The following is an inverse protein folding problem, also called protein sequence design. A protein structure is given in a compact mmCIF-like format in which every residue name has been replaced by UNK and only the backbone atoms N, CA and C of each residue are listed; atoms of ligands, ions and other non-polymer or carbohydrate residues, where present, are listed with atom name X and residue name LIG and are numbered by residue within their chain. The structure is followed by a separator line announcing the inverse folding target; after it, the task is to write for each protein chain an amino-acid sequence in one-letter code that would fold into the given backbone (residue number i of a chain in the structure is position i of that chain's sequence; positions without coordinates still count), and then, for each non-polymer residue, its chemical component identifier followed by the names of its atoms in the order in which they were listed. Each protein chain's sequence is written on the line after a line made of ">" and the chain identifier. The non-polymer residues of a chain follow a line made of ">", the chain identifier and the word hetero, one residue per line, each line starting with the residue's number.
data_IF_733041183826
#
_entry.id   IF_733041183826
#
_cell.length_a   1.000
_cell.length_b   1.000
_cell.length_c   1.000
_cell.angle_alpha   90.00
_cell.angle_beta   90.00
_cell.angle_gamma   90.00
#
_symmetry.space_group_name_H-M   'P 1'
#
loop_
_entity.id
_entity.type
_entity.pdbx_description
1 polymer ?
#
# COMPACT_ATOMS: atom_id res chain seq x y z
N UNK A 1 -4.59 9.10 -25.43
CA UNK A 1 -5.91 7.80 -25.47
C UNK A 1 -6.70 7.80 -24.36
N UNK A 2 -8.16 7.40 -24.31
CA UNK A 2 -8.74 7.19 -23.50
C UNK A 2 -9.07 5.19 -23.60
N UNK A 3 -8.77 4.81 -22.60
CA UNK A 3 -9.03 3.26 -22.56
C UNK A 3 -10.93 3.33 -22.32
N UNK A 4 -11.33 2.68 -23.00
CA UNK A 4 -13.25 2.64 -23.67
C UNK A 4 -13.54 1.21 -22.46
N UNK A 5 -12.27 -0.14 -22.56
CA UNK A 5 -12.54 -1.39 -22.30
C UNK A 5 -11.86 -1.80 -21.74
N UNK A 6 -12.00 -2.51 -20.42
CA UNK A 6 -11.13 -2.92 -19.43
C UNK A 6 -12.21 -4.05 -18.68
N UNK A 7 -13.17 -4.93 -19.26
CA UNK A 7 -13.68 -6.00 -19.20
C UNK A 7 -12.16 -7.25 -19.09
N UNK A 8 -12.12 -8.10 -18.01
CA UNK A 8 -11.71 -9.27 -18.04
C UNK A 8 -10.09 -8.91 -17.68
N UNK A 9 -10.12 -7.86 -17.11
CA UNK A 9 -8.53 -6.72 -16.94
C UNK A 9 -7.73 -8.03 -15.87
N UNK A 10 -8.28 -7.86 -14.95
CA UNK A 10 -7.62 -9.09 -13.54
C UNK A 10 -8.18 -9.99 -13.60
N UNK A 11 -9.42 -10.90 -14.44
CA UNK A 11 -9.91 -12.24 -14.58
C UNK A 11 -9.31 -12.86 -14.28
N UNK A 12 -9.72 -13.81 -13.28
CA UNK A 12 -8.88 -15.27 -12.64
C UNK A 12 -7.48 -14.94 -11.89
N UNK A 13 -7.02 -13.78 -11.72
CA UNK A 13 -6.17 -13.34 -10.79
C UNK A 13 -6.38 -14.15 -9.49
N UNK A 14 -6.20 -15.21 -9.35
CA UNK A 14 -6.79 -16.25 -7.73
C UNK A 14 -5.20 -15.76 -6.72
N UNK A 15 -4.27 -15.64 -6.90
CA UNK A 15 -3.59 -15.33 -6.41
C UNK A 15 -3.20 -13.85 -6.12
N UNK A 16 -3.30 -12.90 -6.81
CA UNK A 16 -3.25 -11.56 -6.62
C UNK A 16 -4.00 -10.49 -5.52
N UNK A 17 -3.39 -10.61 -4.66
CA UNK A 17 -3.51 -9.77 -2.82
C UNK A 17 -3.84 -8.56 -3.40
N UNK A 18 -3.12 -8.03 -4.24
CA UNK A 18 -3.17 -6.06 -3.86
C UNK A 18 -2.51 -5.51 -5.69
N UNK A 19 -3.59 -4.51 -5.78
CA UNK A 19 -3.35 -3.61 -7.10
C UNK A 19 -2.71 -2.11 -6.00
N UNK A 20 -1.55 -2.01 -6.53
CA UNK A 20 -0.97 -0.56 -5.85
C UNK A 20 -1.45 0.71 -7.04
N UNK A 21 -2.72 1.67 -6.74
CA UNK A 21 -3.51 2.99 -7.61
C UNK A 21 -3.46 3.62 -6.94
N UNK A 22 -3.30 5.00 -6.66
CA UNK A 22 -3.69 5.78 -5.81
C UNK A 22 -4.86 6.68 -6.56
N UNK A 23 -5.48 6.57 -7.84
CA UNK A 23 -6.56 7.11 -8.08
C UNK A 23 -7.66 6.06 -8.84
N UNK A 24 -8.72 6.34 -8.81
CA UNK A 24 -10.00 5.82 -9.63
C UNK A 24 -9.94 5.60 -10.83
N UNK A 25 -10.20 4.22 -11.32
CA UNK A 25 -10.16 4.34 -12.89
C UNK A 25 -11.31 3.90 -13.30
N UNK A 26 -11.68 4.61 -14.53
CA UNK A 26 -13.10 4.77 -15.34
C UNK A 26 -13.05 4.41 -16.55
N UNK A 27 -14.18 3.63 -17.28
CA UNK A 27 -14.63 2.98 -18.43
C UNK A 27 -15.36 2.80 -18.95
N UNK A 28 -16.08 2.33 -19.84
CA UNK A 28 -17.47 1.89 -20.58
C UNK A 28 -17.14 0.37 -20.08
N UNK A 29 -16.47 -0.10 -20.71
CA UNK A 29 -16.45 -1.50 -20.56
C UNK A 29 -15.83 -1.89 -19.49
N UNK A 30 -16.12 -2.78 -18.59
CA UNK A 30 -15.71 -3.29 -17.38
C UNK A 30 -16.37 -4.84 -16.93
N UNK A 31 -16.76 -5.35 -17.80
CA UNK A 31 -17.56 -6.83 -17.43
C UNK A 31 -16.77 -7.61 -16.98
N UNK A 32 -16.93 -8.33 -16.09
CA UNK A 32 -16.25 -9.67 -15.49
C UNK A 32 -14.28 -8.71 -15.12
N UNK A 33 -14.07 -7.73 -14.79
CA UNK A 33 -12.93 -6.69 -14.48
C UNK A 33 -12.06 -7.65 -13.25
N UNK A 34 -12.65 -8.02 -12.66
CA UNK A 34 -12.07 -8.44 -11.04
C UNK A 34 -12.64 -9.74 -10.76
N UNK A 35 -13.59 -10.31 -11.66
CA UNK A 35 -13.91 -12.14 -11.64
C UNK A 35 -12.98 -12.85 -10.97
N UNK A 36 -13.40 -14.20 -10.43
CA UNK A 36 -12.08 -14.76 -9.70
C UNK A 36 -10.70 -14.35 -8.75
N UNK A 37 -10.92 -13.07 -8.58
CA UNK A 37 -10.00 -12.47 -7.87
C UNK A 37 -9.79 -13.12 -6.26
N UNK A 38 -10.44 -13.83 -5.64
CA UNK A 38 -10.96 -14.06 -4.21
C UNK A 38 -9.60 -13.84 -3.52
N UNK A 39 -8.64 -14.12 -3.46
CA UNK A 39 -7.15 -13.70 -2.67
C UNK A 39 -7.11 -12.19 -2.74
N UNK A 40 -7.83 -11.28 -3.47
CA UNK A 40 -7.86 -9.85 -3.99
C UNK A 40 -8.14 -8.89 -2.50
N UNK A 41 -7.24 -7.86 -2.08
CA UNK A 41 -8.29 -6.92 -0.89
C UNK A 41 -6.83 -5.59 -0.85
N UNK A 42 -8.01 -4.62 -1.08
CA UNK A 42 -7.54 -3.42 -1.26
C UNK A 42 -8.24 -2.68 -0.40
N UNK A 43 -8.33 -1.25 -0.34
CA UNK A 43 -9.56 -0.42 0.86
C UNK A 43 -10.85 -0.99 1.52
N UNK A 44 -11.14 -2.36 0.31
CA UNK A 44 -12.26 -3.61 1.14
C UNK A 44 -11.41 -4.57 0.96
N UNK A 45 -12.47 -5.88 0.69
CA UNK A 45 -12.13 -7.58 0.96
C UNK A 45 -12.83 -7.75 -0.63
N UNK A 46 -12.46 -8.31 -1.34
CA UNK A 46 -12.93 -8.62 -2.37
C UNK A 46 -14.10 -9.21 -2.14
N UNK A 47 -15.48 -9.25 -2.91
CA UNK A 47 -17.06 -9.56 -3.30
C UNK A 47 -17.19 -10.00 -4.75
N UNK A 48 -17.76 -11.10 -4.56
CA UNK A 48 -17.74 -11.61 -5.89
C UNK A 48 -18.72 -11.04 -6.48
N UNK A 49 -19.57 -9.90 -5.98
CA UNK A 49 -20.80 -9.36 -6.49
C UNK A 49 -20.44 -8.40 -7.01
N UNK A 50 -19.25 -7.73 -6.80
CA UNK A 50 -18.80 -6.35 -7.29
C UNK A 50 -17.61 -6.92 -7.80
N UNK A 51 -17.44 -6.81 -9.22
CA UNK A 51 -16.20 -7.43 -9.81
C UNK A 51 -16.43 -6.42 -11.25
N UNK A 52 -16.86 -5.43 -11.38
CA UNK A 52 -17.10 -4.09 -12.37
C UNK A 52 -15.94 -3.21 -11.97
N UNK A 53 -15.68 -1.98 -12.91
CA UNK A 53 -14.99 -0.83 -12.62
C UNK A 53 -14.99 -0.14 -11.60
N UNK A 54 -16.31 -0.37 -10.65
CA UNK A 54 -16.41 0.80 -9.51
C UNK A 54 -15.95 0.17 -8.30
N UNK A 55 -15.25 -0.98 -8.09
CA UNK A 55 -14.10 -1.17 -7.38
C UNK A 55 -12.70 -1.17 -8.05
N UNK A 56 -12.83 -0.21 -9.10
CA UNK A 56 -11.08 -0.06 -10.10
C UNK A 56 -10.99 1.28 -8.73
N UNK A 57 -10.76 1.52 -7.56
CA UNK A 57 -10.54 2.87 -7.07
C UNK A 57 -10.23 2.44 -5.27
N UNK A 58 -9.39 3.22 -4.78
CA UNK A 58 -8.54 3.19 -3.47
C UNK A 58 -9.07 3.34 -1.87
N UNK A 59 -10.46 4.16 -2.41
CA UNK A 59 -11.27 4.70 -0.97
C UNK A 59 -12.00 3.48 -0.73
N UNK A 60 -12.93 2.82 -1.72
CA UNK A 60 -13.81 2.03 -0.75
C UNK A 60 -13.81 0.62 -2.28
N UNK A 61 -12.83 0.87 -2.91
CA UNK A 61 -12.23 -0.28 -4.08
C UNK A 61 -11.72 -1.47 -3.53
N UNK A 62 -11.31 -1.91 -4.86
CA UNK A 62 -9.53 -3.14 -4.74
C UNK A 62 -8.77 -2.42 -4.81
N UNK A 63 -8.06 -1.32 -5.17
CA UNK A 63 -7.06 -0.59 -5.32
C UNK A 63 -6.53 -0.45 -3.62
N UNK A 64 -5.21 -0.38 -3.39
CA UNK A 64 -4.61 0.16 -2.18
C UNK A 64 -3.58 1.33 -2.38
N UNK A 65 -4.07 2.01 -1.73
CA UNK A 65 -3.04 3.82 -2.06
C UNK A 65 -1.80 3.22 -1.75
N UNK A 66 -0.88 3.36 -2.65
CA UNK A 66 0.77 3.30 -2.32
C UNK A 66 0.32 4.58 -1.04
N UNK A 67 1.16 3.76 -0.35
CA UNK A 67 1.84 4.73 1.23
C UNK A 67 3.37 4.97 0.73
N UNK A 68 3.33 6.38 0.28
CA UNK A 68 4.37 7.04 -0.10
C UNK A 68 5.20 7.54 1.05
N UNK A 69 4.83 7.67 2.46
CA UNK A 69 5.10 7.92 3.45
C UNK A 69 6.96 7.35 3.72
N UNK A 70 7.95 7.92 3.16
CA UNK A 70 8.96 7.50 3.24
C UNK A 70 9.45 7.60 4.94
N UNK A 71 8.58 7.59 5.89
CA UNK A 71 8.44 7.70 7.27
C UNK A 71 7.39 6.99 7.57
N UNK A 72 7.62 5.71 8.28
CA UNK A 72 6.92 4.86 8.64
C UNK A 72 5.91 4.97 9.87
N UNK A 73 4.64 4.98 10.27
CA UNK A 73 3.81 5.24 11.55
C UNK A 73 4.43 4.32 12.53
N UNK A 74 5.08 3.66 12.24
CA UNK A 74 5.39 2.56 13.72
C UNK A 74 6.88 1.92 13.25
N UNK A 75 7.61 1.39 14.49
CA UNK A 75 8.23 0.72 14.16
C UNK A 75 8.09 -0.87 14.47
N UNK A 76 7.70 -1.35 13.22
CA UNK A 76 7.54 -3.10 12.55
C UNK A 76 7.90 -4.05 14.22
N UNK A 77 7.34 -4.94 14.66
CA UNK A 77 7.87 -5.61 15.77
C UNK A 77 8.45 -7.04 15.31
N UNK A 78 9.70 -6.13 14.24
CA UNK A 78 10.27 -7.11 13.63
C UNK A 78 11.19 -7.78 14.12
N UNK A 79 12.33 -8.97 14.00
CA UNK A 79 13.34 -9.31 14.53
C UNK A 79 14.53 -8.20 15.31
N UNK A 80 14.67 -7.49 14.73
CA UNK A 80 15.81 -6.38 14.50
C UNK A 80 15.56 -5.39 15.66
N UNK A 81 16.99 -4.91 16.34
CA UNK A 81 16.74 -3.61 17.09
C UNK A 81 17.27 -2.31 16.93
N UNK A 82 16.86 -1.32 17.03
CA UNK A 82 17.21 -0.10 16.77
C UNK A 82 18.61 -0.13 17.73
N UNK A 83 19.87 0.19 16.52
CA UNK A 83 21.04 0.64 17.23
C UNK A 83 21.86 1.65 17.03
N UNK A 84 20.71 2.38 16.53
CA UNK A 84 20.92 4.04 16.37
C UNK A 84 19.53 4.89 16.13
N UNK A 85 19.72 6.11 17.09
CA UNK A 85 18.82 6.95 17.10
C UNK A 85 19.44 8.21 16.53
N UNK A 86 18.94 8.70 15.16
CA UNK A 86 19.54 10.02 14.78
C UNK A 86 18.38 10.98 14.36
N UNK A 87 19.25 12.52 14.44
CA UNK A 87 18.20 13.50 14.05
C UNK A 87 18.57 13.84 12.74
N UNK A 88 17.59 14.74 12.00
CA UNK A 88 16.82 14.98 10.49
C UNK A 88 19.12 15.52 9.67
N UNK A 89 19.27 16.29 10.98
CA UNK A 89 20.89 16.64 10.59
C UNK A 89 22.16 15.42 11.02
N UNK A 90 21.49 14.25 11.03
CA UNK A 90 22.59 13.18 11.12
C UNK A 90 22.77 13.38 12.58
N UNK A 91 22.85 14.25 13.57
CA UNK A 91 23.41 14.01 15.26
C UNK A 91 22.62 12.54 15.75
N UNK A 92 23.68 11.88 16.79
CA UNK A 92 22.84 10.91 17.07
C UNK A 92 22.25 10.83 18.73
N UNK A 93 20.96 10.63 18.84
CA UNK A 93 20.02 10.98 20.21
C UNK A 93 20.24 9.77 21.01
N UNK A 94 20.01 10.23 22.29
CA UNK A 94 19.59 8.97 23.04
C UNK A 94 18.19 8.29 23.64
N UNK A 95 17.82 9.23 22.41
CA UNK A 95 15.89 8.81 22.45
C UNK A 95 15.23 9.41 21.59
N UNK A 96 14.57 8.93 21.06
CA UNK A 96 13.26 9.41 20.07
C UNK A 96 12.56 10.41 20.53
N UNK A 97 12.70 11.58 19.71
CA UNK A 97 12.20 12.77 20.24
C UNK A 97 10.77 13.04 19.41
N UNK A 98 9.64 13.92 19.73
CA UNK A 98 8.63 14.38 19.10
C UNK A 98 8.92 14.66 17.68
N UNK A 99 7.95 14.19 16.48
CA UNK A 99 8.81 14.37 15.19
C UNK A 99 9.40 12.89 14.39
N UNK A 100 9.90 13.44 13.29
CA UNK A 100 10.61 12.61 12.66
C UNK A 100 12.22 12.48 12.94
N UNK A 101 12.40 10.81 13.44
CA UNK A 101 13.65 10.15 13.89
C UNK A 101 14.20 9.47 12.77
N UNK A 102 15.67 9.22 12.09
CA UNK A 102 16.14 8.29 11.39
C UNK A 102 16.54 7.08 12.31
N UNK A 103 16.41 6.26 12.49
CA UNK A 103 16.55 4.94 12.92
C UNK A 103 17.91 3.88 11.95
N UNK A 104 18.74 3.81 12.91
CA UNK A 104 19.25 2.79 11.97
C UNK A 104 18.96 1.38 12.88
N UNK A 105 18.48 0.25 12.08
CA UNK A 105 18.67 -1.10 12.61
C UNK A 105 19.55 -2.34 12.52
N UNK A 106 19.35 -3.22 13.18
CA UNK A 106 20.63 -3.66 13.60
C UNK A 106 20.83 -4.90 12.49
N UNK A 107 19.68 -5.29 11.44
CA UNK A 107 19.76 -5.44 9.86
C UNK A 107 20.64 -4.90 9.09
N UNK A 108 21.31 -3.58 9.30
CA UNK A 108 22.18 -2.29 8.43
C UNK A 108 20.94 -1.58 7.96
N UNK A 109 19.17 -1.46 8.13
CA UNK A 109 18.37 -0.75 7.15
C UNK A 109 18.23 0.19 7.72
N UNK A 110 17.97 0.81 7.45
CA UNK A 110 17.46 2.75 7.90
C UNK A 110 15.78 2.72 7.96
N UNK A 111 15.54 3.21 9.14
CA UNK A 111 13.98 3.70 8.47
C UNK A 111 14.01 4.81 9.14
N UNK A 112 12.58 6.07 8.85
CA UNK A 112 12.72 6.98 9.11
C UNK A 112 11.40 7.23 10.06
N UNK A 113 10.78 7.40 10.97
CA UNK A 113 9.96 7.16 12.05
C UNK A 113 9.44 8.51 12.54
N UNK A 114 7.71 8.44 12.54
CA UNK A 114 6.80 10.05 13.39
C UNK A 114 6.53 9.28 14.99
N UNK A 115 7.22 10.12 15.54
CA UNK A 115 6.95 10.11 16.91
C UNK A 115 5.82 10.84 17.53
#
# INVERSE_FOLDING_TARGET
>A
EKVTDMGSMFFACEEMKTIYCDYAWKCAESTSMFSYCSKLKGAVAYDENKVDVKMANPETGYFTKKTVDGIDKSIDNTDTTIVGIYSLDGKKLSEMQNGVNILRMSNGKIKKVMK
#
